data_IF_546953513791
#
_entry.id   IF_546953513791
#
_cell.length_a   1.000
_cell.length_b   1.000
_cell.length_c   1.000
_cell.angle_alpha   90.00
_cell.angle_beta   90.00
_cell.angle_gamma   90.00
#
_symmetry.space_group_name_H-M   'P 1'
#
loop_
_entity.id
_entity.type
_entity.pdbx_description
1 polymer ?
#
# COMPACT_ATOMS: atom_id res chain seq x y z
N UNK A 1 5.46 -7.62 -29.25
CA UNK A 1 5.24 -7.82 -28.04
C UNK A 1 5.93 -8.00 -26.81
N UNK A 2 6.35 -6.68 -25.98
CA UNK A 2 6.85 -6.74 -24.59
C UNK A 2 5.89 -7.26 -23.96
N UNK A 3 6.64 -8.26 -22.80
CA UNK A 3 6.10 -8.81 -21.73
C UNK A 3 6.06 -7.73 -20.79
N UNK A 4 5.38 -7.21 -20.17
CA UNK A 4 5.52 -6.12 -18.90
C UNK A 4 6.24 -7.08 -17.93
N UNK A 5 7.45 -5.99 -17.69
CA UNK A 5 8.31 -6.87 -16.77
C UNK A 5 7.04 -6.74 -15.42
N UNK A 6 7.69 -7.43 -14.34
CA UNK A 6 7.17 -7.22 -12.76
C UNK A 6 7.72 -6.55 -12.20
N UNK A 7 7.46 -5.77 -11.07
CA UNK A 7 7.94 -5.10 -10.01
C UNK A 7 8.77 -6.17 -9.40
N UNK A 8 10.34 -5.73 -9.01
CA UNK A 8 10.67 -5.90 -8.16
C UNK A 8 12.07 -4.82 -7.90
N UNK A 9 12.05 -5.37 -6.20
CA UNK A 9 13.12 -4.01 -4.91
C UNK A 9 13.98 -5.07 -4.68
N UNK A 10 13.78 -6.75 -4.23
CA UNK A 10 14.26 -7.48 -4.02
C UNK A 10 13.60 -8.96 -3.38
N UNK A 11 13.32 -10.14 -2.77
CA UNK A 11 13.36 -11.02 -3.01
C UNK A 11 12.60 -11.40 -1.48
N UNK A 12 12.68 -10.17 -0.50
CA UNK A 12 12.00 -11.00 0.81
C UNK A 12 10.42 -10.43 0.81
N UNK A 13 9.73 -10.31 0.45
CA UNK A 13 8.53 -10.51 0.65
C UNK A 13 7.90 -10.87 -1.42
N UNK A 14 7.00 -11.24 -1.17
CA UNK A 14 6.13 -11.38 -2.38
C UNK A 14 4.40 -11.67 -2.05
N UNK A 15 4.05 -10.61 -3.53
CA UNK A 15 2.75 -10.25 -3.75
C UNK A 15 2.09 -11.11 -4.76
N UNK A 16 0.96 -11.21 -4.90
CA UNK A 16 0.68 -11.62 -6.32
C UNK A 16 -0.90 -11.11 -6.60
N UNK A 17 -1.34 -10.97 -7.15
CA UNK A 17 -2.46 -10.09 -8.10
C UNK A 17 -3.14 -10.48 -9.47
N UNK A 18 -3.72 -11.35 -9.50
CA UNK A 18 -4.27 -12.25 -10.83
C UNK A 18 -2.81 -12.88 -11.61
N UNK A 19 -2.16 -12.82 -12.63
CA UNK A 19 -1.32 -13.05 -13.47
C UNK A 19 0.32 -12.65 -12.86
N UNK A 20 0.06 -11.45 -11.70
CA UNK A 20 1.57 -10.39 -11.79
C UNK A 20 1.55 -10.91 -9.92
N UNK A 21 3.36 -10.82 -10.71
CA UNK A 21 4.11 -11.32 -9.08
C UNK A 21 4.84 -10.43 -8.72
N UNK A 22 4.82 -9.30 -8.04
CA UNK A 22 5.87 -8.62 -7.41
C UNK A 22 6.60 -9.28 -6.52
N UNK A 23 7.84 -8.17 -6.57
CA UNK A 23 9.09 -8.78 -5.39
C UNK A 23 9.45 -7.68 -4.62
N UNK A 24 9.81 -7.61 -3.22
CA UNK A 24 10.24 -6.58 -2.78
C UNK A 24 10.97 -6.90 -1.36
N UNK A 25 12.10 -5.54 -1.29
CA UNK A 25 13.00 -5.97 -0.19
C UNK A 25 12.17 -5.10 0.67
N UNK A 26 12.61 -5.92 1.97
CA UNK A 26 12.34 -5.53 3.35
C UNK A 26 11.75 -4.12 3.53
N UNK A 27 12.41 -2.99 3.55
CA UNK A 27 12.71 -1.34 2.97
C UNK A 27 11.42 -1.26 2.69
N UNK A 28 11.45 -1.82 1.22
CA UNK A 28 10.41 -1.00 0.24
C UNK A 28 9.01 -1.28 0.56
N UNK A 29 9.26 -2.87 0.78
CA UNK A 29 7.75 -3.52 1.55
C UNK A 29 6.94 -2.72 2.51
N UNK A 30 7.93 -2.74 3.90
CA UNK A 30 7.73 -1.57 4.92
C UNK A 30 7.53 -0.08 4.46
N UNK A 31 7.93 0.64 4.17
CA UNK A 31 7.83 2.30 3.24
C UNK A 31 6.11 1.90 2.84
N UNK A 32 6.10 1.10 1.66
CA UNK A 32 4.67 0.68 1.25
C UNK A 32 3.46 0.05 1.84
N UNK A 33 3.73 -0.70 2.76
CA UNK A 33 2.75 -0.73 4.07
C UNK A 33 2.51 0.25 4.16
N UNK A 34 2.84 1.33 5.21
CA UNK A 34 2.46 2.30 6.22
C UNK A 34 1.82 3.27 5.14
N UNK A 35 2.59 3.52 4.01
CA UNK A 35 1.97 4.85 2.77
C UNK A 35 0.43 4.19 2.62
N UNK A 36 0.18 3.13 2.63
CA UNK A 36 -1.15 2.40 2.56
C UNK A 36 -2.20 2.50 3.29
N UNK A 37 -1.49 2.67 4.90
CA UNK A 37 -2.17 2.26 6.24
C UNK A 37 -2.62 3.73 5.75
N UNK A 38 -1.99 5.11 6.07
CA UNK A 38 -1.86 5.91 5.93
C UNK A 38 -3.05 6.96 5.00
N UNK A 39 -2.71 6.31 3.94
CA UNK A 39 -3.76 6.47 2.68
C UNK A 39 -5.00 5.99 3.23
N UNK A 40 -5.24 5.03 3.27
CA UNK A 40 -6.63 4.33 4.26
C UNK A 40 -6.94 5.07 5.47
N UNK A 41 -5.83 6.02 6.26
CA UNK A 41 -6.52 6.48 7.29
C UNK A 41 -6.40 5.79 8.17
N UNK A 42 -5.94 4.33 8.14
CA UNK A 42 -6.00 3.56 9.51
C UNK A 42 -4.54 4.07 10.03
N UNK A 43 -3.58 4.64 9.78
CA UNK A 43 -2.56 4.91 10.54
C UNK A 43 -2.60 6.38 10.05
N UNK A 44 -1.95 7.29 11.32
CA UNK A 44 -1.29 9.03 11.75
C UNK A 44 -0.16 8.35 12.17
N UNK A 45 0.15 9.33 11.91
CA UNK A 45 1.90 9.94 12.40
C UNK A 45 3.21 9.04 12.33
N UNK A 46 4.17 8.68 13.14
CA UNK A 46 5.68 7.97 13.14
C UNK A 46 5.15 6.58 14.06
N UNK A 47 5.91 5.64 13.17
CA UNK A 47 5.34 4.32 13.35
C UNK A 47 6.61 3.72 14.09
N UNK A 48 6.73 3.07 15.02
CA UNK A 48 7.57 2.02 15.47
C UNK A 48 7.97 1.25 14.93
N UNK A 49 9.02 0.02 15.04
CA UNK A 49 9.97 -0.65 14.29
C UNK A 49 8.60 -2.12 14.57
N UNK A 50 8.33 -2.21 15.48
CA UNK A 50 7.52 -3.32 16.49
C UNK A 50 6.25 -3.18 16.06
N UNK A 51 5.94 -2.02 15.50
CA UNK A 51 4.24 -1.48 14.63
C UNK A 51 4.17 -1.64 13.25
N UNK A 52 5.68 -1.28 13.04
CA UNK A 52 5.80 -1.37 11.03
C UNK A 52 5.45 -3.45 11.62
N UNK A 53 6.31 -3.91 12.18
CA UNK A 53 6.14 -5.41 11.73
C UNK A 53 4.78 -5.75 11.79
N UNK A 54 3.92 -5.62 13.05
CA UNK A 54 2.90 -5.96 12.97
C UNK A 54 1.88 -5.34 11.89
N UNK A 55 1.74 -4.28 11.16
CA UNK A 55 1.59 -4.34 9.80
C UNK A 55 1.94 -5.24 8.76
N UNK A 56 3.37 -5.44 9.20
CA UNK A 56 3.38 -6.20 7.26
C UNK A 56 2.89 -7.41 7.92
N UNK A 57 3.09 -8.01 8.85
CA UNK A 57 2.41 -8.98 9.80
C UNK A 57 1.22 -9.54 8.89
N UNK A 58 -0.04 -7.88 9.02
CA UNK A 58 -1.00 -7.90 9.05
C UNK A 58 -0.91 -8.37 7.69
N UNK A 59 -0.49 -7.67 6.82
CA UNK A 59 -0.57 -7.35 5.20
C UNK A 59 -0.14 -8.87 4.56
N UNK A 60 1.23 -9.81 5.08
CA UNK A 60 0.96 -10.97 4.78
C UNK A 60 0.57 -12.15 4.97
N UNK A 61 -0.20 -12.23 6.41
CA UNK A 61 -0.57 -13.20 6.57
C UNK A 61 -2.28 -12.95 6.45
N UNK A 62 -2.44 -12.06 6.84
CA UNK A 62 -4.21 -11.50 7.11
C UNK A 62 -4.50 -11.23 8.15
N UNK A 63 -3.53 -11.42 8.85
CA UNK A 63 -4.04 -11.37 10.54
C UNK A 63 -2.58 -11.08 11.22
N UNK A 64 -2.67 -10.38 12.59
CA UNK A 64 -1.64 -10.28 13.84
C UNK A 64 -2.01 -11.46 14.76
N UNK A 65 -1.62 -12.64 14.64
CA UNK A 65 -2.10 -13.85 15.65
C UNK A 65 -1.41 -13.40 16.99
N UNK A 66 -0.29 -12.81 16.73
CA UNK A 66 1.05 -12.56 18.08
C UNK A 66 1.15 -11.03 17.99
N UNK A 67 0.53 -10.44 18.42
CA UNK A 67 0.84 -8.82 18.46
C UNK A 67 1.92 -8.71 19.28
N UNK A 68 2.81 -7.79 18.25
CA UNK A 68 4.25 -7.81 18.94
C UNK A 68 4.00 -6.19 19.74
N UNK A 69 3.13 -5.22 19.34
CA UNK A 69 3.12 -3.79 19.60
C UNK A 69 1.57 -3.28 20.12
N UNK A 70 1.12 -2.37 20.36
CA UNK A 70 0.08 -1.47 20.70
C UNK A 70 -0.87 -1.98 19.39
N UNK A 71 -0.51 -1.10 18.43
CA UNK A 71 -1.09 -1.23 17.12
C UNK A 71 -1.41 -2.70 16.45
N UNK A 72 -0.83 -4.10 16.67
CA UNK A 72 -1.10 -5.28 16.80
C UNK A 72 -2.44 -5.68 17.57
N UNK A 73 -2.09 -5.04 18.94
CA UNK A 73 -3.18 -5.29 19.62
C UNK A 73 -4.79 -4.50 19.28
N UNK A 74 -4.64 -2.88 18.73
CA UNK A 74 -5.10 -2.70 18.22
C UNK A 74 -6.05 -3.23 17.01
N UNK A 75 -5.28 -3.77 15.92
CA UNK A 75 -5.81 -4.32 14.58
C UNK A 75 -7.05 -5.79 15.36
N UNK A 76 -6.48 -6.06 16.11
CA UNK A 76 -6.89 -7.42 16.82
C UNK A 76 -8.35 -7.29 18.08
N UNK A 77 -8.60 -5.62 18.65
CA UNK A 77 -9.42 -5.35 18.95
C UNK A 77 -10.93 -4.63 18.34
N UNK A 78 -10.45 -4.16 17.01
CA UNK A 78 -11.05 -3.60 15.75
C UNK A 78 -11.64 -4.47 15.12
N UNK A 79 -11.00 -5.34 14.66
CA UNK A 79 -11.23 -6.73 13.88
C UNK A 79 -12.14 -6.90 13.44
N UNK A 80 -13.67 -7.07 13.87
CA UNK A 80 -14.56 -7.13 13.46
C UNK A 80 -15.27 -5.65 12.39
N UNK A 81 -14.36 -4.57 12.19
CA UNK A 81 -14.40 -3.17 11.37
C UNK A 81 -13.71 -3.50 10.43
N UNK A 82 -12.23 -4.29 10.32
CA UNK A 82 -11.32 -4.67 9.33
C UNK A 82 -11.57 -5.50 8.33
N UNK A 83 -12.43 -6.61 9.06
CA UNK A 83 -12.50 -7.71 8.20
C UNK A 83 -14.37 -7.61 7.23
N UNK A 84 -14.24 -8.11 6.09
CA UNK A 84 -15.33 -7.91 5.34
C UNK A 84 -14.84 -8.67 3.88
N UNK A 85 -16.17 -8.44 2.97
CA UNK A 85 -16.08 -9.02 1.19
C UNK A 85 -14.99 -7.81 0.71
N UNK A 86 -13.70 -8.01 0.58
CA UNK A 86 -13.18 -7.33 -1.00
C UNK A 86 -12.88 -6.09 -0.22
N UNK A 87 -13.96 -4.70 -0.96
CA UNK A 87 -14.19 -3.59 -1.10
C UNK A 87 -14.36 -2.70 0.41
N UNK A 88 -14.54 -4.17 1.88
CA UNK A 88 -14.69 -3.52 2.66
C UNK A 88 -13.62 -4.46 3.77
N UNK A 89 -12.47 -4.76 3.33
CA UNK A 89 -11.48 -5.61 3.60
C UNK A 89 -10.27 -4.46 3.91
N UNK A 90 -9.71 -3.91 4.98
CA UNK A 90 -8.60 -3.47 5.14
C UNK A 90 -7.66 -4.23 4.99
N UNK A 91 -7.49 -5.63 4.87
CA UNK A 91 -6.14 -6.34 4.23
C UNK A 91 -5.85 -6.05 2.58
N UNK A 92 -7.15 -6.61 2.13
CA UNK A 92 -7.50 -6.14 1.14
C UNK A 92 -7.24 -4.92 0.36
N UNK A 93 -7.45 -3.98 0.72
CA UNK A 93 -7.18 -2.39 0.27
C UNK A 93 -5.70 -2.20 0.53
N UNK A 94 -5.09 -2.55 1.55
CA UNK A 94 -3.52 -2.55 1.91
C UNK A 94 -2.74 -3.52 0.81
N UNK A 95 -2.90 -4.23 0.23
CA UNK A 95 -2.34 -5.21 -0.77
C UNK A 95 -2.58 -4.73 -2.06
N UNK A 96 -3.94 -4.25 -2.12
CA UNK A 96 -4.25 -3.53 -3.57
C UNK A 96 -3.54 -1.90 -3.63
N UNK A 97 -3.31 -1.52 -2.57
CA UNK A 97 -2.47 -0.15 -3.12
C UNK A 97 -1.12 0.00 -2.94
N UNK A 98 -0.58 -1.49 -2.07
CA UNK A 98 0.31 -1.62 -2.53
C UNK A 98 1.03 -2.19 -3.66
N UNK A 99 0.27 -3.17 -4.21
CA UNK A 99 0.10 -3.31 -6.00
C UNK A 99 -0.29 -2.11 -6.57
N UNK A 100 -0.86 -1.26 -6.57
CA UNK A 100 -1.19 -0.42 -7.38
C UNK A 100 0.24 0.88 -7.70
N UNK A 101 0.83 0.77 -6.21
CA UNK A 101 1.88 1.82 -6.23
C UNK A 101 3.33 0.97 -7.24
N UNK A 102 3.53 -0.12 -6.54
CA UNK A 102 4.39 -0.95 -7.07
C UNK A 102 4.32 -0.89 -8.99
N UNK A 103 3.04 -1.24 -9.19
CA UNK A 103 2.45 -1.50 -10.95
C UNK A 103 2.98 -0.02 -11.21
N UNK A 104 2.63 1.34 -10.97
CA UNK A 104 3.06 2.78 -11.43
C UNK A 104 4.27 2.79 -11.26
N UNK A 105 5.23 2.52 -10.34
CA UNK A 105 6.75 2.61 -10.46
C UNK A 105 7.40 1.68 -11.48
N UNK A 106 6.66 0.57 -11.69
CA UNK A 106 7.37 -0.30 -12.92
C UNK A 106 6.54 0.58 -14.22
N UNK A 107 6.05 1.07 -14.38
CA UNK A 107 5.31 1.91 -15.85
C UNK A 107 6.59 2.86 -15.82
N UNK A 108 6.69 3.66 -14.45
CA UNK A 108 7.65 4.79 -14.85
C UNK A 108 8.63 4.01 -15.54
N UNK A 109 9.28 3.29 -14.45
CA UNK A 109 10.55 2.60 -14.88
C UNK A 109 10.60 2.00 -16.62
N UNK A 110 9.82 1.80 -17.17
CA UNK A 110 9.32 1.27 -18.04
C UNK A 110 9.36 2.72 -19.08
N UNK A 111 8.87 3.67 -18.62
CA UNK A 111 8.97 5.21 -19.52
C UNK A 111 7.42 5.16 -20.39
N UNK A 112 6.59 4.32 -19.72
CA UNK A 112 4.98 4.59 -19.62
C UNK A 112 4.55 5.72 -19.06
N UNK A 113 5.06 6.31 -18.03
CA UNK A 113 4.57 7.08 -17.20
C UNK A 113 5.43 7.95 -16.89
N UNK A 114 5.34 9.02 -16.29
CA UNK A 114 6.19 9.70 -15.48
C UNK A 114 6.01 10.51 -13.99
N UNK A 115 6.87 11.06 -13.40
CA UNK A 115 6.64 11.98 -12.11
C UNK A 115 6.48 12.91 -12.42
N UNK A 116 5.13 13.62 -11.92
CA UNK A 116 5.53 15.26 -12.06
C UNK A 116 4.92 15.94 -10.12
N UNK A 117 5.02 16.40 -9.85
CA UNK A 117 5.02 17.75 -8.87
C UNK A 117 3.80 18.43 -9.34
N UNK A 118 2.31 18.40 -8.76
CA UNK A 118 1.28 19.42 -8.58
C UNK A 118 1.47 20.10 -7.36
N UNK A 119 1.76 21.48 -7.64
CA UNK A 119 1.35 22.41 -6.73
C UNK A 119 -0.12 22.46 -6.34
N UNK A 120 -0.78 22.52 -7.01
CA UNK A 120 -1.85 22.96 -6.18
C UNK A 120 -2.40 21.64 -5.03
N UNK A 121 -2.21 20.64 -5.40
CA UNK A 121 -2.78 19.50 -4.57
C UNK A 121 -1.53 19.38 -3.58
N UNK A 122 -0.04 19.74 -3.96
CA UNK A 122 0.60 19.50 -3.21
C UNK A 122 0.97 18.56 -2.89
N UNK A 123 1.39 17.16 -3.87
CA UNK A 123 1.83 16.40 -3.87
C UNK A 123 2.34 15.86 -5.19
N UNK A 124 2.67 14.88 -5.42
CA UNK A 124 3.24 13.88 -6.85
C UNK A 124 2.18 13.44 -7.14
N UNK A 125 1.88 13.36 -8.71
CA UNK A 125 0.99 13.08 -9.36
C UNK A 125 2.14 11.84 -10.24
N UNK A 126 1.43 10.66 -10.96
CA UNK A 126 1.93 9.98 -12.29
C UNK A 126 1.45 10.68 -13.61
N UNK A 127 1.87 10.98 -14.83
CA UNK A 127 1.59 11.37 -16.15
C UNK A 127 1.34 10.37 -17.13
N UNK A 128 0.84 10.71 -17.82
CA UNK A 128 0.64 10.33 -19.13
C UNK A 128 2.28 10.87 -20.25
N UNK A 129 2.98 10.52 -20.87
CA UNK A 129 3.61 10.99 -21.79
C UNK A 129 3.12 11.11 -22.91
N UNK A 130 2.42 10.00 -23.78
CA UNK A 130 1.98 9.73 -24.78
C UNK A 130 0.75 10.50 -24.90
N UNK A 131 0.22 10.84 -23.94
CA UNK A 131 -1.18 11.85 -23.87
C UNK A 131 -0.84 13.13 -23.26
N UNK A 132 0.14 13.54 -24.09
CA UNK A 132 0.14 14.94 -23.88
C UNK A 132 0.31 15.29 -22.23
N UNK A 133 1.07 14.45 -21.35
CA UNK A 133 1.54 14.93 -20.12
C UNK A 133 0.15 14.76 -19.20
N UNK A 134 -1.26 14.57 -19.53
CA UNK A 134 -2.10 14.27 -18.57
C UNK A 134 -2.29 13.09 -17.73
N UNK A 135 -2.28 13.93 -16.29
CA UNK A 135 -2.76 12.55 -15.03
C UNK A 135 -3.56 11.65 -15.16
N UNK A 136 -2.83 10.70 -14.56
CA UNK A 136 -3.42 9.27 -14.30
C UNK A 136 -4.75 9.24 -12.93
N UNK A 137 -5.85 8.98 -13.74
CA UNK A 137 -7.22 8.61 -12.85
C UNK A 137 -6.92 7.59 -12.22
N UNK A 138 -6.90 7.75 -10.58
CA UNK A 138 -7.12 6.44 -9.91
C UNK A 138 -8.45 6.13 -9.44
N UNK A 139 -8.86 5.33 -9.32
CA UNK A 139 -10.00 4.86 -8.86
C UNK A 139 -10.09 4.94 -6.97
N UNK A 140 -10.93 5.92 -6.44
CA UNK A 140 -10.90 6.27 -4.70
C UNK A 140 -10.61 5.43 -3.99
N UNK A 141 -10.04 5.81 -2.98
CA UNK A 141 -10.06 5.04 -1.40
C UNK A 141 -10.99 4.80 -1.08
N UNK A 142 -11.28 3.89 -0.08
CA UNK A 142 -12.23 3.94 1.47
C UNK A 142 -11.63 4.39 2.33
N UNK A 143 -12.09 4.67 3.60
CA UNK A 143 -11.63 5.38 4.48
C UNK A 143 -11.60 4.29 6.12
N UNK A 144 -10.76 4.54 6.49
CA UNK A 144 -10.46 3.68 7.98
C UNK A 144 -10.66 4.19 9.18
N UNK A 145 -10.87 5.85 8.88
CA UNK A 145 -10.83 6.98 10.22
C UNK A 145 -11.37 6.53 11.10
N UNK A 146 -12.55 5.83 11.31
CA UNK A 146 -13.18 5.14 12.22
C UNK A 146 -12.39 4.52 13.26
N UNK A 147 -11.60 3.81 12.66
CA UNK A 147 -10.92 3.24 13.79
C UNK A 147 -9.12 2.76 13.69
N UNK A 148 -9.11 4.31 13.21
CA UNK A 148 -7.53 4.35 12.92
C UNK A 148 -6.70 4.60 14.24
N UNK A 149 -5.88 3.89 14.15
CA UNK A 149 -4.74 3.35 15.34
C UNK A 149 -4.46 5.05 15.82
N UNK A 150 -4.58 5.31 16.99
CA UNK A 150 -3.62 6.51 18.36
C UNK A 150 -2.93 5.91 18.77
N UNK A 151 -1.99 6.19 19.18
CA UNK A 151 -0.71 6.03 19.92
C UNK A 151 -1.01 6.93 21.35
N UNK A 152 -1.53 6.66 22.47
CA UNK A 152 -2.09 6.72 23.94
C UNK A 152 -1.27 7.56 24.51
#
# INVERSE_FOLDING_TARGET
>A
MYRRGNYSSGDDFVLEYGDLRFTFNERDFRERCEQAARKLGFLWGPVEEAESEDLINLVVNGEVAEPASPLGEHVNDCWPELVGPSERSLVHWLRRLIFRGAWLDQRVKEGELDVIFDEEANAFVYTQPDRGGEPVELAPEPSWNRVAYTKR
#
